data_IF_743628175454
#
_entry.id   IF_743628175454
#
_cell.length_a   1.000
_cell.length_b   1.000
_cell.length_c   1.000
_cell.angle_alpha   90.00
_cell.angle_beta   90.00
_cell.angle_gamma   90.00
#
_symmetry.space_group_name_H-M   'P 1'
#
loop_
_entity.id
_entity.type
_entity.pdbx_description
1 polymer ?
#
# COMPACT_ATOMS: atom_id res chain seq x y z
N UNK A 1 -20.29 13.78 8.21
CA UNK A 1 -18.79 13.34 8.08
C UNK A 1 -17.92 14.45 8.57
N UNK A 2 -16.95 14.03 9.51
CA UNK A 2 -16.19 14.96 9.59
C UNK A 2 -14.94 15.98 8.83
N UNK A 3 -14.74 16.82 8.92
CA UNK A 3 -13.79 17.38 7.97
C UNK A 3 -12.65 16.47 7.60
N UNK A 4 -12.22 15.90 8.21
CA UNK A 4 -10.55 15.09 8.37
C UNK A 4 -11.34 13.63 7.87
N UNK A 5 -12.58 12.92 7.80
CA UNK A 5 -13.20 12.28 7.12
C UNK A 5 -12.90 12.38 5.67
N UNK A 6 -13.51 13.69 5.33
CA UNK A 6 -13.39 14.39 3.66
C UNK A 6 -11.97 14.40 3.62
N UNK A 7 -11.19 14.95 4.27
CA UNK A 7 -10.07 14.89 3.15
C UNK A 7 -9.91 13.45 3.12
N UNK A 8 -9.59 12.37 3.78
CA UNK A 8 -9.71 10.91 3.29
C UNK A 8 -9.82 10.56 2.39
N UNK A 9 -11.26 10.39 2.25
CA UNK A 9 -12.20 10.51 1.40
C UNK A 9 -11.66 10.77 0.06
N UNK A 10 -11.61 12.43 -0.27
CA UNK A 10 -10.95 12.53 -1.45
C UNK A 10 -9.51 12.39 -1.88
N UNK A 11 -8.91 12.34 -0.90
CA UNK A 11 -7.24 11.94 -1.48
C UNK A 11 -7.42 10.33 -2.41
N UNK A 12 -8.33 9.82 -1.28
CA UNK A 12 -8.48 8.05 -2.16
C UNK A 12 -9.21 8.22 -3.51
N UNK A 13 -10.38 9.00 -3.41
CA UNK A 13 -10.83 9.16 -4.67
C UNK A 13 -10.05 9.64 -5.80
N UNK A 14 -9.45 10.47 -5.59
CA UNK A 14 -8.56 11.89 -6.85
C UNK A 14 -7.12 10.47 -7.29
N UNK A 15 -6.77 9.82 -5.93
CA UNK A 15 -5.91 8.68 -6.30
C UNK A 15 -6.09 7.55 -7.23
N UNK A 16 -7.37 7.14 -6.62
CA UNK A 16 -8.36 6.30 -7.08
C UNK A 16 -8.06 6.16 -9.21
N UNK A 17 -9.01 7.12 -9.34
CA UNK A 17 -8.94 7.50 -11.18
C UNK A 17 -7.51 7.94 -11.67
N UNK A 18 -6.65 8.22 -10.91
CA UNK A 18 -5.04 7.85 -11.45
C UNK A 18 -4.45 6.74 -11.57
N UNK A 19 -4.70 5.73 -10.49
CA UNK A 19 -4.56 4.54 -10.06
C UNK A 19 -5.63 3.01 -11.00
N UNK A 20 -6.06 3.64 -11.36
CA UNK A 20 -7.34 2.40 -11.55
C UNK A 20 -6.31 2.10 -13.28
N UNK A 21 -5.98 2.92 -13.87
CA UNK A 21 -5.70 2.25 -15.72
C UNK A 21 -3.91 1.29 -15.49
N UNK A 22 -3.93 1.05 -14.17
CA UNK A 22 -3.07 0.00 -13.99
C UNK A 22 -3.90 -1.57 -12.86
N UNK A 23 -4.87 -1.58 -13.42
CA UNK A 23 -6.01 -2.74 -13.15
C UNK A 23 -6.33 -2.77 -11.44
N UNK A 24 -5.25 -2.05 -10.90
CA UNK A 24 -6.09 -1.85 -9.30
C UNK A 24 -7.06 -1.01 -8.87
N UNK A 25 -7.32 -2.01 -8.18
CA UNK A 25 -8.64 -1.23 -7.43
C UNK A 25 -9.02 -0.89 -6.22
N UNK A 26 -9.63 -0.04 -5.88
CA UNK A 26 -9.52 0.72 -4.39
C UNK A 26 -10.49 -0.29 -3.50
N UNK A 27 -10.15 -0.26 -2.22
CA UNK A 27 -10.74 -0.91 -1.32
C UNK A 27 -10.90 -0.01 0.13
N UNK A 28 -11.58 0.48 -0.40
CA UNK A 28 -12.25 2.33 0.41
C UNK A 28 -12.29 1.67 1.92
N UNK A 29 -12.74 0.24 2.51
CA UNK A 29 -12.44 0.66 4.16
C UNK A 29 -11.19 0.56 4.41
N UNK A 30 -10.77 0.09 3.98
CA UNK A 30 -8.81 -0.41 4.31
C UNK A 30 -7.79 0.31 3.77
N UNK A 31 -8.10 1.21 2.86
CA UNK A 31 -7.10 2.35 2.58
C UNK A 31 -6.40 1.99 1.49
N UNK A 32 -6.79 0.88 0.89
CA UNK A 32 -5.73 0.20 -0.29
C UNK A 32 -6.03 0.19 -1.91
N UNK A 33 -5.22 -0.15 -2.78
CA UNK A 33 -5.45 -0.22 -4.18
C UNK A 33 -5.36 -1.77 -4.37
N UNK A 34 -6.05 -2.47 -4.36
CA UNK A 34 -5.61 -4.32 -5.17
C UNK A 34 -5.05 -4.49 -6.19
N UNK A 35 -4.13 -5.59 -6.44
CA UNK A 35 -4.20 -5.91 -7.64
C UNK A 35 -4.39 -7.52 -7.75
N UNK A 36 -5.15 -8.50 -8.30
CA UNK A 36 -5.09 -9.71 -8.27
C UNK A 36 -4.13 -10.06 -9.60
N UNK A 37 -3.12 -11.09 -9.03
CA UNK A 37 -1.69 -11.36 -9.73
C UNK A 37 -2.53 -13.38 -9.51
N UNK A 38 -1.12 -14.25 -10.46
CA UNK A 38 -1.76 -15.21 -10.73
C UNK A 38 -1.16 -16.42 -9.31
N UNK A 39 -0.44 -15.66 -8.65
CA UNK A 39 -0.12 -16.07 -7.48
C UNK A 39 -0.63 -15.07 -5.98
N UNK A 40 -1.65 -14.42 -5.95
CA UNK A 40 -2.02 -13.69 -4.88
C UNK A 40 -2.68 -12.21 -5.04
N UNK A 41 -1.91 -11.72 -4.55
CA UNK A 41 -2.37 -10.55 -4.87
C UNK A 41 -0.98 -9.13 -4.52
N UNK A 42 -1.35 -7.96 -5.44
CA UNK A 42 -0.58 -6.73 -4.76
C UNK A 42 -1.07 -5.99 -4.46
N UNK A 43 -0.90 -4.98 -3.26
CA UNK A 43 -1.45 -3.69 -2.81
C UNK A 43 -0.55 -2.25 -2.59
N UNK A 44 -1.19 -1.62 -2.61
CA UNK A 44 -0.63 -0.27 -2.42
C UNK A 44 -1.63 0.51 -1.38
N UNK A 45 -0.92 0.37 -0.44
CA UNK A 45 -1.88 0.89 0.92
C UNK A 45 -1.15 2.43 1.20
N UNK A 46 -2.53 3.03 1.92
CA UNK A 46 -2.65 4.49 2.34
C UNK A 46 -2.40 4.34 4.03
N UNK A 47 -1.45 4.83 4.61
CA UNK A 47 -1.24 4.27 5.87
C UNK A 47 -2.19 5.86 6.70
N UNK A 48 -3.56 5.94 7.22
CA UNK A 48 -3.49 6.98 7.96
C UNK A 48 -3.75 6.93 9.30
N UNK A 49 -2.73 7.81 9.68
CA UNK A 49 -3.05 8.53 11.41
C UNK A 49 -3.19 9.53 11.63
N UNK A 50 -3.39 9.31 12.68
CA UNK A 50 -4.68 10.76 13.71
C UNK A 50 -2.97 11.75 13.89
N UNK A 51 -3.24 12.75 13.67
CA UNK A 51 -2.75 13.93 14.35
C UNK A 51 -3.03 14.75 15.10
N UNK A 52 -2.38 15.48 16.29
CA UNK A 52 -2.91 16.14 17.14
C UNK A 52 -3.68 17.45 16.45
N UNK A 53 -3.02 18.00 15.49
CA UNK A 53 -3.90 19.39 15.19
C UNK A 53 -5.19 18.62 13.55
N UNK A 54 -5.54 17.78 14.24
CA UNK A 54 -7.08 17.50 13.73
C UNK A 54 -6.65 17.17 12.09
N UNK A 55 -5.51 16.89 11.59
CA UNK A 55 -5.17 16.40 10.06
C UNK A 55 -4.45 14.98 10.30
N UNK A 56 -4.13 14.64 8.50
CA UNK A 56 -3.61 12.93 8.69
C UNK A 56 -2.34 13.04 8.62
N UNK A 57 -1.45 12.14 8.80
CA UNK A 57 -0.32 11.68 8.68
C UNK A 57 -0.65 10.42 7.44
N UNK A 58 -0.26 10.30 6.52
CA UNK A 58 -0.41 9.21 5.21
C UNK A 58 1.35 8.95 4.83
N UNK A 59 1.19 8.03 5.01
CA UNK A 59 2.29 6.80 5.04
C UNK A 59 2.16 5.62 3.89
N UNK A 60 2.65 5.35 2.36
CA UNK A 60 2.14 4.45 1.96
C UNK A 60 3.00 3.61 1.87
N UNK A 61 2.56 2.29 1.72
CA UNK A 61 3.20 0.79 1.85
C UNK A 61 3.31 0.36 0.81
N UNK A 62 3.65 -1.19 0.68
CA UNK A 62 3.49 -1.77 -0.11
C UNK A 62 3.53 -2.99 0.46
N UNK A 63 2.57 -4.28 0.02
CA UNK A 63 2.04 -5.38 -0.09
C UNK A 63 1.92 -6.51 -0.95
N UNK A 64 2.80 -7.36 -1.02
CA UNK A 64 2.81 -8.42 -1.88
C UNK A 64 2.29 -10.21 -1.61
N UNK A 65 1.12 -10.68 -1.33
CA UNK A 65 0.71 -11.91 -1.16
C UNK A 65 1.03 -13.00 -2.44
N UNK A 66 1.60 -13.81 -1.97
CA UNK A 66 1.92 -15.36 -2.67
C UNK A 66 0.98 -16.29 -1.28
N UNK A 67 -0.25 -16.52 -2.25
CA UNK A 67 -1.03 -17.50 -1.76
C UNK A 67 -0.72 -18.65 -0.95
N UNK A 68 0.56 -19.21 -1.84
CA UNK A 68 1.48 -20.73 -1.34
C UNK A 68 1.86 -20.69 -0.66
N UNK A 69 2.72 -19.85 -0.27
CA UNK A 69 3.68 -19.40 0.67
C UNK A 69 2.60 -18.91 2.44
N UNK A 70 1.60 -18.11 1.89
CA UNK A 70 0.82 -18.03 3.19
C UNK A 70 0.39 -18.98 4.16
N UNK A 71 -0.10 -20.03 2.55
CA UNK A 71 -0.98 -21.12 3.08
C UNK A 71 0.14 -22.28 3.75
N UNK A 72 1.48 -22.57 3.57
CA UNK A 72 2.31 -23.24 4.21
C UNK A 72 2.44 -22.48 5.35
N UNK A 73 2.88 -21.14 5.71
CA UNK A 73 3.22 -20.42 7.29
C UNK A 73 2.09 -20.85 8.09
N UNK A 74 0.80 -20.33 7.36
CA UNK A 74 -0.78 -20.77 8.04
C UNK A 74 -0.92 -22.13 9.22
N UNK A 75 -0.46 -22.85 8.15
CA UNK A 75 -0.34 -24.27 8.22
C UNK A 75 0.52 -24.32 9.50
N UNK A 76 1.50 -23.51 9.79
CA UNK A 76 2.76 -24.26 10.86
C UNK A 76 2.92 -22.89 12.32
N UNK A 77 2.06 -21.60 12.07
CA UNK A 77 2.48 -20.75 12.65
C UNK A 77 1.32 -20.34 13.52
N UNK A 78 0.67 -21.28 13.68
CA UNK A 78 -0.50 -21.39 15.08
C UNK A 78 -1.58 -20.16 14.81
N UNK A 79 -0.97 -19.27 13.67
CA UNK A 79 -1.81 -18.09 13.29
C UNK A 79 -3.80 -18.27 13.40
N UNK A 80 -3.98 -17.50 14.07
CA UNK A 80 -5.73 -17.49 13.92
C UNK A 80 -6.05 -17.25 12.68
N UNK A 81 -6.94 -18.31 12.23
CA UNK A 81 -7.90 -17.78 10.66
C UNK A 81 -8.36 -17.18 10.08
N UNK A 82 -9.00 -16.38 11.56
CA UNK A 82 -9.90 -14.94 10.79
C UNK A 82 -8.91 -13.95 10.91
N UNK A 83 -7.49 -14.00 10.98
CA UNK A 83 -6.60 -12.83 10.49
C UNK A 83 -5.34 -13.26 9.40
N UNK A 84 -6.09 -14.60 8.65
CA UNK A 84 -5.01 -14.94 7.55
C UNK A 84 -5.34 -14.66 6.58
N UNK A 85 -6.61 -14.00 6.14
CA UNK A 85 -6.79 -13.73 4.55
C UNK A 85 -6.52 -12.41 4.71
N UNK A 86 -5.97 -11.22 5.44
CA UNK A 86 -5.18 -10.03 5.43
C UNK A 86 -3.46 -9.80 4.92
N UNK A 87 -2.87 -11.32 5.41
CA UNK A 87 -1.77 -11.33 5.67
C UNK A 87 -0.98 -11.04 4.50
N UNK A 88 0.03 -10.23 4.36
CA UNK A 88 0.80 -10.11 2.92
C UNK A 88 2.44 -11.27 3.28
N UNK A 89 2.76 -12.39 2.35
CA UNK A 89 4.24 -12.24 2.21
C UNK A 89 5.15 -11.88 2.51
N UNK A 90 5.20 -10.29 2.01
CA UNK A 90 6.33 -9.27 1.87
C UNK A 90 5.18 -8.13 1.87
N UNK A 91 5.79 -7.59 3.34
CA UNK A 91 4.75 -5.92 3.68
C UNK A 91 5.94 -5.11 4.13
N UNK A 92 5.88 -3.87 3.71
CA UNK A 92 7.05 -3.10 3.90
C UNK A 92 6.05 -1.38 3.65
N UNK A 93 6.75 -0.49 4.34
CA UNK A 93 6.66 0.69 4.37
C UNK A 93 7.28 1.46 3.59
N UNK A 94 7.21 2.34 2.36
CA UNK A 94 8.00 2.83 1.33
C UNK A 94 9.25 3.84 2.33
N UNK A 95 9.37 4.10 2.94
CA UNK A 95 10.23 4.98 3.96
C UNK A 95 11.39 4.51 4.09
N UNK A 96 11.14 2.57 4.88
CA UNK A 96 11.84 1.49 5.33
C UNK A 96 12.32 0.87 4.49
N UNK A 97 12.62 1.65 3.12
CA UNK A 97 12.93 0.77 2.15
C UNK A 97 14.66 0.98 1.56
N UNK A 98 15.91 0.59 1.34
CA UNK A 98 16.95 0.96 1.83
C UNK A 98 17.49 1.43 0.27
N UNK A 99 17.24 1.27 -0.69
CA UNK A 99 17.16 1.89 -2.19
C UNK A 99 16.19 3.03 -2.20
N UNK A 100 15.54 3.89 -1.70
CA UNK A 100 14.06 4.85 -1.25
C UNK A 100 14.70 5.49 -0.54
N UNK A 101 16.18 5.57 0.15
CA UNK A 101 16.98 6.15 1.32
C UNK A 101 16.78 8.33 0.89
N UNK A 102 16.06 8.43 1.16
CA UNK A 102 16.12 10.03 0.94
C UNK A 102 14.71 10.48 -0.11
N UNK A 103 13.67 9.73 -0.61
CA UNK A 103 12.53 9.68 -0.86
C UNK A 103 11.78 10.35 0.36
N UNK A 104 10.86 11.17 0.19
CA UNK A 104 9.75 11.90 0.90
C UNK A 104 8.81 10.74 0.93
N UNK A 105 9.01 9.74 1.81
CA UNK A 105 7.31 9.19 1.96
C UNK A 105 6.05 9.36 3.14
N UNK A 106 6.37 10.11 3.70
CA UNK A 106 5.49 10.79 4.62
C UNK A 106 5.09 12.28 4.45
N UNK A 107 3.38 12.11 3.95
CA UNK A 107 2.49 13.36 3.74
C UNK A 107 1.69 13.87 5.16
N UNK A 108 1.81 15.45 5.38
CA UNK A 108 0.93 15.80 6.02
C UNK A 108 -0.29 16.40 5.38
N UNK A 109 -1.92 16.41 5.70
CA UNK A 109 -2.85 16.55 4.90
C UNK A 109 -3.49 17.39 6.31
N UNK A 110 -3.62 18.74 6.22
CA UNK A 110 -4.13 19.24 7.75
C UNK A 110 -5.73 20.17 7.06
N UNK A 111 -5.48 20.27 5.39
CA UNK A 111 -6.47 21.11 4.87
C UNK A 111 -6.39 20.64 3.38
N UNK A 112 -8.02 21.21 2.44
CA UNK A 112 -8.48 21.06 1.01
C UNK A 112 -7.42 21.19 -0.14
N UNK A 113 -6.82 22.07 0.35
CA UNK A 113 -5.14 23.09 -0.59
C UNK A 113 -4.43 22.11 -0.72
N UNK A 114 -4.32 21.20 0.11
CA UNK A 114 -2.95 20.04 0.40
C UNK A 114 -3.34 19.04 -0.65
N UNK A 115 -4.92 18.20 -1.15
CA UNK A 115 -4.93 17.27 -1.40
C UNK A 115 -4.33 16.89 -2.64
N UNK A 116 -4.68 18.16 -3.71
CA UNK A 116 -4.23 17.90 -5.22
C UNK A 116 -2.41 17.49 -4.97
N UNK A 117 -1.79 18.11 -4.53
CA UNK A 117 -0.58 18.01 -4.30
C UNK A 117 0.02 16.68 -3.48
N UNK A 118 -0.65 16.23 -2.48
CA UNK A 118 -0.67 14.88 -1.91
C UNK A 118 -0.95 13.71 -2.93
N UNK A 119 -2.25 13.81 -3.46
CA UNK A 119 -2.34 12.73 -4.56
C UNK A 119 -1.41 12.76 -5.57
N UNK A 120 -0.64 13.84 -6.36
CA UNK A 120 0.26 13.90 -7.23
C UNK A 120 1.59 13.03 -6.64
N UNK A 121 2.15 13.52 -5.69
CA UNK A 121 3.02 12.37 -4.98
C UNK A 121 2.74 11.49 -4.30
N UNK A 122 1.84 11.04 -4.01
CA UNK A 122 1.72 9.75 -4.36
C UNK A 122 1.13 8.40 -5.11
N UNK A 123 0.85 9.54 -6.29
CA UNK A 123 0.66 8.40 -7.27
C UNK A 123 2.61 8.58 -7.94
N UNK A 124 2.92 9.92 -7.93
CA UNK A 124 4.61 9.72 -8.65
C UNK A 124 5.52 8.73 -7.52
N UNK A 125 4.94 8.35 -5.90
CA UNK A 125 5.40 7.19 -5.37
C UNK A 125 4.92 6.01 -6.06
N UNK A 126 3.39 5.84 -6.66
CA UNK A 126 3.11 4.64 -6.87
C UNK A 126 3.58 4.07 -8.17
N UNK A 127 3.82 4.85 -9.33
CA UNK A 127 4.67 4.86 -10.59
C UNK A 127 6.32 4.81 -10.57
N UNK A 128 6.88 5.10 -9.66
CA UNK A 128 8.25 5.05 -9.58
C UNK A 128 8.58 3.98 -8.43
N UNK A 129 7.95 3.87 -7.34
CA UNK A 129 8.57 2.87 -6.64
C UNK A 129 7.73 1.70 -6.28
N UNK A 130 6.08 1.65 -6.29
CA UNK A 130 5.45 0.91 -6.10
C UNK A 130 5.26 -0.26 -7.31
N UNK A 131 5.22 0.57 -8.55
CA UNK A 131 5.39 -0.61 -9.69
C UNK A 131 6.38 -1.31 -9.67
N UNK A 132 7.30 -0.78 -10.11
CA UNK A 132 8.74 -1.65 -9.92
C UNK A 132 9.26 -2.60 -8.98
N UNK A 133 8.53 -2.35 -7.89
CA UNK A 133 8.42 -3.14 -6.38
C UNK A 133 7.71 -4.66 -7.15
N UNK A 134 6.42 -4.25 -7.27
CA UNK A 134 5.10 -5.34 -7.69
C UNK A 134 5.99 -5.80 -8.84
N UNK A 135 6.73 -5.61 -10.05
CA UNK A 135 7.15 -6.21 -11.11
C UNK A 135 8.09 -6.86 -10.66
N UNK A 136 9.46 -6.63 -9.76
CA UNK A 136 10.36 -7.45 -9.25
C UNK A 136 10.00 -8.41 -8.67
N UNK A 137 9.35 -8.65 -7.88
CA UNK A 137 8.71 -9.92 -6.84
C UNK A 137 7.90 -9.99 -7.58
N UNK A 138 7.01 -9.83 -8.67
CA UNK A 138 6.10 -11.13 -9.69
C UNK A 138 6.08 -12.49 -10.28
N UNK A 139 7.37 -13.48 -9.63
CA UNK A 139 7.27 -14.50 -9.50
C UNK A 139 8.29 -14.84 -8.23
N UNK A 140 8.23 -15.85 -7.96
CA UNK A 140 8.55 -16.92 -6.67
C UNK A 140 9.96 -16.68 -7.24
N UNK A 141 10.68 -16.84 -8.04
CA UNK A 141 12.17 -17.56 -8.35
C UNK A 141 12.72 -16.10 -7.74
N UNK A 142 12.38 -14.77 -8.04
CA UNK A 142 12.56 -13.73 -7.69
C UNK A 142 12.79 -13.47 -5.70
N UNK A 143 11.98 -14.22 -5.02
CA UNK A 143 11.83 -14.15 -3.46
C UNK A 143 12.73 -15.30 -3.53
N UNK A 144 12.67 -16.00 -4.08
CA UNK A 144 13.49 -17.74 -3.52
C UNK A 144 15.04 -16.77 -3.79
N UNK A 145 15.62 -16.45 -4.47
CA UNK A 145 16.56 -15.38 -4.61
C UNK A 145 17.05 -14.90 -3.63
N UNK A 146 16.02 -13.81 -2.70
CA UNK A 146 16.02 -13.20 -2.04
C UNK A 146 16.10 -13.81 -0.15
N UNK A 147 15.81 -15.04 -0.45
CA UNK A 147 15.52 -15.83 0.92
C UNK A 147 16.67 -16.78 1.09
N UNK A 148 17.77 -17.78 0.14
CA UNK A 148 18.49 -18.09 -0.10
C UNK A 148 20.14 -17.97 -0.66
#
# INVERSE_FOLDING_TARGET
MTEREFLKIEVLKLLNEKIKPFDFKLLRSACEFLQKTEFGWNKYQIVFLVRENGGWELKPSLLIRFDVVEDIFHRISEFDKKYQKGTPTIGTAIEDMDNYKGINARFELTNENQINSIVDNLFDLFENVALPFFVKFDNLSAIDEQLN
#
